data_IF_401705647783
#
_entry.id   IF_401705647783
#
_cell.length_a   1.000
_cell.length_b   1.000
_cell.length_c   1.000
_cell.angle_alpha   90.00
_cell.angle_beta   90.00
_cell.angle_gamma   90.00
#
_symmetry.space_group_name_H-M   'P 1'
#
loop_
_entity.id
_entity.type
_entity.pdbx_description
1 polymer ?
#
# COMPACT_ATOMS: atom_id res chain seq x y z
N UNK A 1 39.02 -28.26 18.51
CA UNK A 1 37.68 -28.40 18.22
C UNK A 1 36.77 -28.07 19.22
N UNK A 2 36.48 -26.46 18.90
CA UNK A 2 35.64 -26.07 19.46
C UNK A 2 35.80 -24.62 19.56
N UNK A 3 36.61 -24.30 19.36
CA UNK A 3 36.20 -22.59 18.99
C UNK A 3 36.13 -22.56 17.45
N UNK A 4 37.29 -22.60 16.84
CA UNK A 4 37.00 -22.54 15.39
C UNK A 4 35.76 -22.84 15.08
N UNK A 5 35.25 -23.79 14.72
CA UNK A 5 33.49 -24.37 14.22
C UNK A 5 32.41 -22.58 15.17
N UNK A 6 32.90 -22.62 16.58
CA UNK A 6 32.41 -21.52 17.32
C UNK A 6 32.62 -20.26 16.16
N UNK A 7 33.25 -20.15 16.09
CA UNK A 7 33.57 -18.70 15.50
C UNK A 7 33.20 -18.86 13.73
N UNK A 8 33.15 -20.21 12.98
CA UNK A 8 32.00 -20.04 11.76
C UNK A 8 30.85 -19.41 12.26
N UNK A 9 30.31 -20.37 12.64
CA UNK A 9 28.83 -20.04 13.19
C UNK A 9 28.82 -19.02 13.58
N UNK A 10 29.64 -17.98 14.06
CA UNK A 10 29.30 -16.39 14.74
C UNK A 10 29.65 -15.78 12.90
N UNK A 11 30.64 -16.07 11.68
CA UNK A 11 30.40 -15.19 10.95
C UNK A 11 28.99 -15.14 10.06
N UNK A 12 28.83 -16.71 9.55
CA UNK A 12 28.10 -17.38 9.06
C UNK A 12 26.85 -16.40 9.67
N UNK A 13 26.29 -16.32 10.71
CA UNK A 13 25.89 -15.21 11.31
C UNK A 13 25.62 -14.19 11.08
N UNK A 14 26.82 -13.58 11.15
CA UNK A 14 26.93 -12.10 10.87
C UNK A 14 26.90 -11.67 9.38
N UNK A 15 26.96 -12.62 8.51
CA UNK A 15 26.52 -12.37 7.32
C UNK A 15 24.95 -12.61 6.64
N UNK A 16 24.44 -13.57 7.33
CA UNK A 16 22.74 -13.86 7.53
C UNK A 16 22.26 -12.58 7.46
N UNK A 17 22.44 -12.09 8.75
CA UNK A 17 22.43 -10.46 9.84
C UNK A 17 22.29 -9.69 8.52
N UNK A 18 24.00 -9.20 8.08
CA UNK A 18 24.27 -8.38 6.96
C UNK A 18 23.24 -8.56 5.62
N UNK A 19 23.08 -9.73 4.77
CA UNK A 19 21.65 -10.05 4.25
C UNK A 19 20.64 -9.70 4.43
N UNK A 20 19.75 -9.69 5.54
CA UNK A 20 18.80 -9.25 6.29
C UNK A 20 18.67 -8.13 6.37
N UNK A 21 20.11 -7.36 6.44
CA UNK A 21 19.85 -5.63 6.81
C UNK A 21 19.40 -5.02 5.64
N UNK A 22 20.28 -5.63 4.76
CA UNK A 22 20.12 -5.10 3.21
C UNK A 22 18.88 -5.01 2.51
N UNK A 23 18.01 -6.17 2.76
CA UNK A 23 16.77 -6.20 2.41
C UNK A 23 15.81 -4.89 2.83
N UNK A 24 15.65 -4.68 4.01
CA UNK A 24 15.35 -4.34 4.87
C UNK A 24 15.81 -2.53 4.45
N UNK A 25 16.63 -2.40 4.21
CA UNK A 25 17.30 -0.99 3.64
C UNK A 25 16.87 -1.45 2.44
N UNK A 26 16.63 -1.67 1.41
CA UNK A 26 16.03 -2.17 -0.04
C UNK A 26 14.64 -1.75 0.05
N UNK A 27 13.98 -2.16 0.97
CA UNK A 27 12.56 -2.11 1.60
C UNK A 27 12.13 -0.62 1.94
N UNK A 28 12.89 -0.16 2.99
CA UNK A 28 12.85 1.52 3.17
C UNK A 28 12.97 2.04 2.23
N UNK A 29 13.90 1.88 1.22
CA UNK A 29 14.25 2.58 0.25
C UNK A 29 13.11 3.05 -0.85
N UNK A 30 12.31 1.86 -1.09
CA UNK A 30 11.33 1.59 -1.76
C UNK A 30 9.82 2.21 -0.83
N UNK A 31 9.93 2.53 0.54
CA UNK A 31 9.03 3.31 1.57
C UNK A 31 9.57 4.88 1.24
N UNK A 32 10.58 4.88 0.21
CA UNK A 32 11.00 6.67 -0.13
C UNK A 32 11.26 7.01 -1.61
N UNK A 33 10.44 6.46 -1.79
CA UNK A 33 9.16 7.03 -2.97
C UNK A 33 8.33 8.39 -2.17
N UNK A 34 8.59 9.68 -2.34
CA UNK A 34 7.86 10.34 -1.33
C UNK A 34 6.98 10.98 -2.03
N UNK A 35 5.33 10.66 -2.06
CA UNK A 35 4.09 11.50 -2.62
C UNK A 35 2.86 10.62 -2.73
N UNK A 36 2.19 10.27 -1.40
CA UNK A 36 0.37 10.15 -2.02
C UNK A 36 0.18 8.81 -2.34
N UNK A 37 0.28 7.89 -1.85
CA UNK A 37 -0.26 6.20 -1.94
C UNK A 37 -1.76 6.75 -1.44
N UNK A 38 -1.78 7.27 -0.43
CA UNK A 38 -3.20 7.32 0.36
C UNK A 38 -3.68 8.83 0.05
N UNK A 39 -4.85 8.96 -0.66
CA UNK A 39 -5.90 10.08 -1.28
C UNK A 39 -6.51 10.58 -0.49
N UNK A 40 -6.83 11.72 0.14
CA UNK A 40 -8.62 11.86 0.66
C UNK A 40 -9.37 12.01 0.19
N UNK A 41 -10.54 11.72 0.35
CA UNK A 41 -11.93 11.41 -0.59
C UNK A 41 -11.55 12.95 -1.49
N UNK A 42 -10.91 14.14 -1.27
CA UNK A 42 -11.09 15.30 -2.30
C UNK A 42 -9.98 15.07 -3.10
N UNK A 43 -9.00 14.19 -2.61
CA UNK A 43 -7.86 14.65 -3.97
C UNK A 43 -8.27 13.23 -4.75
N UNK A 44 -8.88 12.46 -3.96
CA UNK A 44 -9.13 11.32 -4.96
C UNK A 44 -10.16 11.07 -6.06
N UNK A 45 -11.00 12.46 -5.67
CA UNK A 45 -11.97 12.66 -6.87
C UNK A 45 -11.30 14.04 -7.70
N UNK A 46 -10.76 14.79 -7.52
CA UNK A 46 -9.41 15.24 -8.48
C UNK A 46 -8.86 14.32 -9.36
N UNK A 47 -8.50 13.89 -8.70
CA UNK A 47 -7.01 12.03 -9.35
C UNK A 47 -8.39 11.40 -10.53
N UNK A 48 -9.85 11.11 -9.99
CA UNK A 48 -10.20 10.03 -10.50
C UNK A 48 -11.17 11.08 -11.69
N UNK A 49 -11.11 12.26 -11.84
CA UNK A 49 -11.79 13.40 -12.71
C UNK A 49 -13.48 12.85 -12.16
N UNK A 50 -13.93 12.94 -10.94
CA UNK A 50 -15.05 12.71 -10.64
C UNK A 50 -15.56 13.51 -9.50
N UNK A 51 -16.70 14.22 -9.83
CA UNK A 51 -17.24 15.25 -8.60
C UNK A 51 -17.35 14.15 -6.78
N UNK A 52 -17.07 15.48 -6.21
CA UNK A 52 -16.70 15.18 -4.81
C UNK A 52 -17.56 14.69 -4.34
N UNK A 53 -19.01 14.96 -4.49
CA UNK A 53 -20.34 14.02 -4.26
C UNK A 53 -20.08 12.74 -4.77
N UNK A 54 -19.81 12.38 -5.73
CA UNK A 54 -19.53 11.10 -6.14
C UNK A 54 -18.88 10.13 -5.64
N UNK A 55 -17.54 10.90 -5.43
CA UNK A 55 -16.32 9.83 -4.59
C UNK A 55 -16.93 9.48 -3.22
N UNK A 56 -17.89 10.66 -2.45
CA UNK A 56 -18.36 10.57 -1.20
C UNK A 56 -19.30 9.20 -1.32
N UNK A 57 -20.14 9.27 -2.71
CA UNK A 57 -21.08 8.35 -2.30
C UNK A 57 -20.59 6.94 -2.99
N UNK A 58 -19.83 6.86 -3.51
CA UNK A 58 -18.79 5.32 -3.97
C UNK A 58 -18.35 5.04 -2.40
N UNK A 59 -17.59 5.54 -1.47
CA UNK A 59 -17.18 5.71 -0.23
C UNK A 59 -18.05 5.14 0.86
N UNK A 60 -19.21 5.69 0.99
CA UNK A 60 -20.64 5.49 1.66
C UNK A 60 -20.89 4.34 1.73
N UNK A 61 -20.95 3.81 -0.14
CA UNK A 61 -21.84 2.74 -0.26
C UNK A 61 -21.05 1.67 -0.29
N UNK A 62 -19.50 1.42 0.58
CA UNK A 62 -18.53 0.59 1.00
C UNK A 62 -18.42 -0.06 -0.25
N UNK A 63 -18.09 0.36 -2.05
CA UNK A 63 -17.99 0.12 -2.90
C UNK A 63 -16.51 -0.46 -3.01
N UNK A 64 -15.83 0.71 -2.33
CA UNK A 64 -14.24 0.00 -2.43
C UNK A 64 -13.80 -0.72 -1.18
N UNK A 65 -13.58 -2.03 -1.64
CA UNK A 65 -13.28 -3.15 -0.54
C UNK A 65 -11.53 -2.53 0.66
N UNK A 66 -11.68 -3.02 1.53
CA UNK A 66 -10.31 -2.92 2.19
C UNK A 66 -9.42 -4.02 1.23
N UNK A 67 -7.75 -3.30 1.45
CA UNK A 67 -7.15 -2.23 1.34
C UNK A 67 -7.02 -1.12 0.75
N UNK A 68 -8.14 -0.71 0.27
CA UNK A 68 -8.39 0.22 -1.08
C UNK A 68 -8.74 1.35 -0.47
N UNK A 69 -9.50 1.14 0.18
CA UNK A 69 -10.35 2.53 1.25
C UNK A 69 -9.86 1.96 2.60
N UNK A 70 -9.63 3.31 3.87
CA UNK A 70 -9.20 2.88 4.98
C UNK A 70 -9.95 3.89 5.71
N UNK A 71 -10.36 3.77 7.27
CA UNK A 71 -11.04 5.21 7.93
C UNK A 71 -9.58 5.14 8.75
N UNK A 72 -8.69 6.13 8.68
CA UNK A 72 -7.40 7.30 9.17
C UNK A 72 -8.52 8.03 10.09
N UNK A 73 -8.29 8.05 11.73
CA UNK A 73 -8.65 9.03 12.27
C UNK A 73 -9.78 9.77 12.06
N UNK A 74 -11.02 8.48 11.78
CA UNK A 74 -12.18 8.98 11.49
C UNK A 74 -12.33 9.67 9.75
N UNK A 75 -11.30 9.62 8.76
CA UNK A 75 -11.08 10.10 7.49
C UNK A 75 -11.27 8.94 6.78
N UNK A 76 -11.95 9.04 5.38
CA UNK A 76 -11.50 8.17 4.84
C UNK A 76 -10.55 8.49 3.89
N UNK A 77 -9.15 7.32 3.53
CA UNK A 77 -8.40 7.37 2.88
C UNK A 77 -8.35 6.23 1.66
N UNK A 78 -8.22 6.64 0.33
CA UNK A 78 -8.11 5.65 -0.65
C UNK A 78 -6.30 5.26 -1.04
N UNK A 79 -5.82 4.03 -1.12
CA UNK A 79 -4.82 3.33 -1.66
C UNK A 79 -4.79 3.71 -3.18
N UNK A 80 -4.47 4.88 -3.69
CA UNK A 80 -4.45 4.88 -5.26
C UNK A 80 -4.01 3.65 -6.30
N UNK A 81 -2.72 3.41 -5.70
CA UNK A 81 -2.47 2.64 -6.86
C UNK A 81 -3.16 1.18 -6.94
N UNK A 82 -3.47 0.84 -5.52
CA UNK A 82 -4.75 -0.54 -5.54
C UNK A 82 -6.27 -0.01 -6.07
N UNK A 83 -6.01 1.01 -5.90
CA UNK A 83 -7.40 1.34 -6.78
C UNK A 83 -7.68 1.43 -8.27
N UNK A 84 -6.77 1.50 -8.81
CA UNK A 84 -6.17 1.31 -10.02
C UNK A 84 -6.16 0.05 -10.56
N UNK A 85 -5.22 -0.66 -9.65
CA UNK A 85 -5.58 -2.46 -9.73
C UNK A 85 -6.89 -3.11 -9.88
N UNK A 86 -7.84 -2.32 -9.17
CA UNK A 86 -9.16 -3.04 -8.57
C UNK A 86 -10.08 -2.28 -10.08
N UNK A 87 -9.90 -1.41 -10.11
CA UNK A 87 -10.78 -0.74 -11.44
C UNK A 87 -10.18 -1.41 -12.55
N UNK A 88 -8.76 -2.03 -13.06
CA UNK A 88 -8.69 -2.38 -14.06
C UNK A 88 -9.17 -4.13 -14.40
N UNK A 89 -9.76 -4.46 -13.12
CA UNK A 89 -10.43 -5.75 -13.18
C UNK A 89 -11.73 -5.84 -13.66
N UNK A 90 -11.87 -6.42 -15.04
CA UNK A 90 -13.18 -6.30 -15.48
C UNK A 90 -14.29 -7.19 -14.80
N UNK A 91 -15.18 -5.76 -14.36
CA UNK A 91 -16.57 -6.08 -13.22
C UNK A 91 -16.18 -5.10 -12.18
N UNK A 92 -15.23 -4.64 -11.70
CA UNK A 92 -15.12 -3.91 -10.55
C UNK A 92 -15.88 -2.03 -11.06
N UNK A 93 -15.62 -2.08 -12.76
CA UNK A 93 -15.72 -0.88 -13.24
C UNK A 93 -17.15 -0.42 -13.21
N UNK A 94 -18.14 -2.35 -13.35
CA UNK A 94 -19.39 -1.82 -13.58
C UNK A 94 -20.32 -2.02 -12.34
N UNK A 95 -19.52 -1.59 -11.14
CA UNK A 95 -19.99 -1.42 -9.87
C UNK A 95 -19.76 0.39 -9.57
N UNK A 96 -19.22 0.72 -10.25
CA UNK A 96 -19.10 2.42 -9.72
C UNK A 96 -19.81 2.99 -10.91
N UNK A 97 -20.54 2.13 -11.94
CA UNK A 97 -21.43 3.15 -12.94
C UNK A 97 -23.16 2.52 -12.57
N UNK A 98 -23.02 2.08 -11.25
CA UNK A 98 -24.39 1.60 -10.41
C UNK A 98 -25.01 3.04 -9.42
N UNK A 99 -24.04 3.86 -9.18
CA UNK A 99 -24.07 4.88 -8.47
C UNK A 99 -23.96 6.32 -8.76
#
# INVERSE_FOLDING_TARGET
MYLEERLEAIERKQEEIISQNTVILTLLKQEREPNLTFLSTKDFAEKAAISYAVARRIIKNGVLPEPICLKVAGQDRIHWPKFCEWLAVPGNAKKLEKI
#
